data_IF_821374914560
#
_entry.id   IF_821374914560
#
_cell.length_a   1.000
_cell.length_b   1.000
_cell.length_c   1.000
_cell.angle_alpha   90.00
_cell.angle_beta   90.00
_cell.angle_gamma   90.00
#
_symmetry.space_group_name_H-M   'P 1'
#
loop_
_entity.id
_entity.type
_entity.pdbx_description
1 polymer ?
#
# COMPACT_ATOMS: atom_id res chain seq x y z
N UNK A 1 -20.91 28.03 6.65
CA UNK A 1 -21.80 26.86 7.28
C UNK A 1 -20.96 25.85 8.25
N UNK A 2 -20.96 25.67 9.50
CA UNK A 2 -20.63 24.76 10.02
C UNK A 2 -18.86 25.09 9.80
N UNK A 3 -18.08 26.40 10.24
CA UNK A 3 -16.46 26.22 10.55
C UNK A 3 -16.85 25.24 12.12
N UNK A 4 -17.65 24.97 12.67
CA UNK A 4 -17.37 25.14 14.70
C UNK A 4 -18.11 23.49 14.47
N UNK A 5 -18.08 22.81 13.76
CA UNK A 5 -18.45 21.59 14.22
C UNK A 5 -18.43 20.57 15.69
N UNK A 6 -19.23 20.75 16.33
CA UNK A 6 -19.56 19.94 17.67
C UNK A 6 -18.48 20.94 18.63
N UNK A 7 -17.18 21.75 18.60
CA UNK A 7 -16.32 22.05 19.49
C UNK A 7 -15.56 23.47 19.28
N UNK A 8 -16.27 24.06 18.25
CA UNK A 8 -16.01 25.37 18.59
C UNK A 8 -16.50 26.38 19.78
N UNK A 9 -15.94 27.60 20.65
CA UNK A 9 -16.04 28.37 21.33
C UNK A 9 -18.18 28.18 20.96
N UNK A 10 -18.95 28.53 22.52
CA UNK A 10 -20.21 29.04 21.69
C UNK A 10 -19.75 30.52 21.72
N UNK A 11 -20.43 31.31 20.41
CA UNK A 11 -20.16 31.84 20.09
C UNK A 11 -21.49 32.81 20.94
N UNK A 12 -20.90 34.21 20.99
CA UNK A 12 -21.92 34.96 21.88
C UNK A 12 -22.06 36.24 20.79
N UNK A 13 -21.78 35.69 19.31
CA UNK A 13 -23.01 36.72 18.13
C UNK A 13 -24.52 36.26 17.96
N UNK A 14 -25.41 37.02 18.09
CA UNK A 14 -26.79 37.07 17.95
C UNK A 14 -26.80 36.18 16.72
N UNK A 15 -26.22 36.39 15.37
CA UNK A 15 -26.41 35.86 14.37
C UNK A 15 -26.18 34.20 14.02
N UNK A 16 -25.02 34.30 15.17
CA UNK A 16 -24.41 32.61 14.97
C UNK A 16 -25.43 31.73 15.98
N UNK A 17 -26.34 32.51 17.08
CA UNK A 17 -26.96 31.67 17.98
C UNK A 17 -28.53 31.54 17.03
N UNK A 18 -28.70 32.36 15.89
CA UNK A 18 -30.05 32.20 15.21
C UNK A 18 -29.73 31.21 14.27
N UNK A 19 -28.25 31.12 13.98
CA UNK A 19 -28.04 29.87 12.69
C UNK A 19 -28.05 28.75 13.40
N UNK A 20 -27.63 28.27 14.40
CA UNK A 20 -27.54 27.38 15.77
C UNK A 20 -28.67 27.26 15.57
N UNK A 21 -29.73 27.76 16.27
CA UNK A 21 -31.35 27.62 16.40
C UNK A 21 -32.45 27.32 15.19
N UNK A 22 -31.72 28.05 13.78
CA UNK A 22 -32.65 27.09 12.46
C UNK A 22 -31.96 26.11 12.31
N UNK A 23 -30.51 25.25 12.38
CA UNK A 23 -30.08 24.38 12.19
C UNK A 23 -30.69 23.20 13.23
N UNK A 24 -30.98 23.54 14.12
CA UNK A 24 -31.79 22.47 15.14
C UNK A 24 -33.26 22.05 14.91
N UNK A 25 -33.63 23.42 14.48
CA UNK A 25 -35.28 23.38 13.76
C UNK A 25 -35.19 22.42 12.97
N UNK A 26 -34.31 22.21 11.72
CA UNK A 26 -33.93 21.74 10.35
C UNK A 26 -33.67 20.27 11.18
N UNK A 27 -32.93 20.01 12.29
CA UNK A 27 -32.36 18.43 12.51
C UNK A 27 -33.43 17.69 13.76
N UNK A 28 -34.15 18.65 14.41
CA UNK A 28 -35.10 17.99 14.78
C UNK A 28 -36.44 17.09 14.71
N UNK A 29 -36.34 17.27 13.97
CA UNK A 29 -37.60 16.03 13.13
C UNK A 29 -36.92 14.75 13.36
N UNK A 30 -35.58 14.73 12.62
CA UNK A 30 -34.71 13.54 12.10
C UNK A 30 -34.05 12.87 13.14
N UNK A 31 -33.57 14.08 14.16
CA UNK A 31 -32.83 13.99 15.39
C UNK A 31 -33.31 13.15 16.41
N UNK A 32 -35.04 13.52 16.63
CA UNK A 32 -35.79 12.72 17.04
C UNK A 32 -36.38 11.28 16.84
N UNK A 33 -36.46 11.13 15.32
CA UNK A 33 -36.64 9.81 14.79
C UNK A 33 -35.73 8.93 14.57
N UNK A 34 -34.37 9.24 14.47
CA UNK A 34 -33.79 7.99 14.46
C UNK A 34 -32.17 8.60 15.04
N UNK A 35 -32.50 9.39 16.14
CA UNK A 35 -30.92 9.91 17.14
C UNK A 35 -29.95 10.70 16.59
N UNK A 36 -30.23 10.91 14.91
CA UNK A 36 -28.84 11.10 14.25
C UNK A 36 -29.04 12.67 13.49
N UNK A 37 -28.52 13.96 13.90
CA UNK A 37 -29.03 14.94 12.73
C UNK A 37 -28.87 14.63 11.36
N UNK A 38 -30.08 15.29 10.82
CA UNK A 38 -29.98 15.46 9.09
C UNK A 38 -28.55 16.25 8.41
N UNK A 39 -28.07 17.51 9.31
CA UNK A 39 -26.66 17.90 9.04
C UNK A 39 -26.26 18.13 10.54
N UNK A 40 -24.94 18.12 10.37
CA UNK A 40 -23.69 18.12 11.23
C UNK A 40 -22.90 17.00 11.30
N UNK A 41 -21.58 17.95 11.71
CA UNK A 41 -20.68 16.69 12.24
C UNK A 41 -20.52 15.60 12.82
N UNK A 42 -19.85 14.22 13.01
CA UNK A 42 -19.73 13.54 14.01
C UNK A 42 -19.41 13.71 15.38
N UNK A 43 -19.46 13.81 16.35
CA UNK A 43 -18.70 13.93 17.71
C UNK A 43 -17.37 13.15 17.82
N UNK A 44 -16.50 13.88 17.82
CA UNK A 44 -15.12 12.83 18.04
C UNK A 44 -15.09 12.26 19.02
N UNK A 45 -14.36 11.00 18.84
CA UNK A 45 -14.66 10.41 20.28
C UNK A 45 -13.63 10.84 21.88
N UNK A 46 -13.87 10.31 22.67
CA UNK A 46 -13.11 10.94 23.61
C UNK A 46 -11.92 10.55 24.00
N UNK A 47 -10.51 11.42 23.95
CA UNK A 47 -8.68 10.87 23.69
C UNK A 47 -8.65 9.86 25.00
N UNK A 48 -7.92 8.99 24.95
CA UNK A 48 -7.65 8.10 25.85
C UNK A 48 -8.63 7.25 26.33
N UNK A 49 -9.80 6.85 25.55
CA UNK A 49 -11.04 5.94 25.67
C UNK A 49 -10.46 4.97 24.90
N UNK A 50 -10.52 5.27 23.54
CA UNK A 50 -10.65 4.19 22.14
C UNK A 50 -11.83 4.22 21.97
N UNK A 51 -12.74 5.64 22.58
CA UNK A 51 -14.37 5.79 21.51
C UNK A 51 -14.18 5.97 20.28
N UNK A 52 -15.09 5.64 19.80
CA UNK A 52 -15.25 5.67 18.50
C UNK A 52 -15.65 7.50 18.06
N UNK A 53 -15.93 7.95 16.68
CA UNK A 53 -16.00 8.98 16.40
C UNK A 53 -17.20 8.76 16.03
N UNK A 54 -18.42 9.77 16.16
CA UNK A 54 -19.74 9.47 15.92
C UNK A 54 -20.09 10.20 13.89
N UNK A 55 -20.94 9.57 13.77
CA UNK A 55 -21.08 9.54 12.38
C UNK A 55 -21.46 11.34 11.97
N UNK A 56 -20.85 11.54 10.96
CA UNK A 56 -21.72 12.73 10.61
C UNK A 56 -23.18 12.80 10.17
N UNK A 57 -24.48 13.98 10.00
CA UNK A 57 -25.03 14.07 9.50
C UNK A 57 -25.67 13.12 8.48
N UNK A 58 -27.23 12.65 8.37
CA UNK A 58 -27.39 12.00 7.22
C UNK A 58 -27.15 12.56 6.08
N UNK A 59 -27.31 13.74 5.75
CA UNK A 59 -27.30 14.37 4.33
C UNK A 59 -25.77 14.56 4.28
N UNK A 60 -25.67 15.70 5.11
CA UNK A 60 -24.56 16.85 5.36
C UNK A 60 -23.49 16.66 6.88
N UNK A 61 -21.95 16.02 6.61
CA UNK A 61 -21.42 16.16 7.89
C UNK A 61 -20.40 15.29 7.68
N UNK A 62 -19.14 15.50 8.29
CA UNK A 62 -18.00 14.89 8.31
C UNK A 62 -17.81 13.81 9.53
N UNK A 63 -17.63 12.70 9.49
CA UNK A 63 -17.29 11.88 10.18
C UNK A 63 -16.67 12.56 11.74
N UNK A 64 -17.12 12.04 12.82
CA UNK A 64 -15.98 12.74 13.74
C UNK A 64 -14.80 11.92 14.22
N UNK A 65 -13.71 11.83 14.40
CA UNK A 65 -12.34 11.24 14.77
C UNK A 65 -12.45 10.24 15.37
N UNK A 66 -12.03 9.50 15.47
CA UNK A 66 -11.59 8.23 16.32
C UNK A 66 -11.27 8.98 18.08
N UNK A 67 -11.17 8.34 19.04
CA UNK A 67 -10.71 8.59 20.46
C UNK A 67 -9.27 8.09 20.43
N UNK A 68 -8.13 8.33 21.13
CA UNK A 68 -6.66 7.69 20.96
C UNK A 68 -7.55 6.71 22.12
N UNK A 69 -6.66 5.40 22.20
CA UNK A 69 -6.95 4.60 23.22
C UNK A 69 -5.89 4.88 24.48
N UNK A 70 -6.75 4.98 25.32
CA UNK A 70 -5.99 4.41 26.92
C UNK A 70 -4.29 4.15 27.19
N UNK A 71 -3.57 4.20 28.27
CA UNK A 71 -2.78 3.40 29.17
C UNK A 71 -3.06 2.30 29.68
N UNK A 72 -3.02 1.43 29.45
CA UNK A 72 -3.11 0.26 30.16
C UNK A 72 -2.54 -0.91 30.22
N UNK A 73 -2.04 -2.10 30.72
CA UNK A 73 -1.38 -3.13 30.80
C UNK A 73 -0.80 -3.44 29.37
N UNK A 74 -2.12 -4.04 28.61
CA UNK A 74 -2.34 -3.71 27.39
C UNK A 74 -2.99 -2.53 26.85
N UNK A 75 -2.02 -1.89 25.78
CA UNK A 75 -2.29 -0.63 25.11
C UNK A 75 -3.92 -1.03 25.31
N UNK A 76 -4.93 0.08 25.44
CA UNK A 76 -6.19 0.42 24.43
C UNK A 76 -6.31 0.62 23.07
N UNK A 77 -6.74 0.30 22.34
CA UNK A 77 -7.33 0.42 20.94
C UNK A 77 -7.94 1.67 20.91
N UNK A 78 -7.12 2.42 19.86
CA UNK A 78 -7.49 3.68 19.44
C UNK A 78 -8.99 3.52 18.90
N UNK A 79 -10.20 4.48 18.82
CA UNK A 79 -11.63 3.99 18.57
C UNK A 79 -11.70 4.35 16.43
N UNK A 80 -12.67 3.75 15.91
CA UNK A 80 -12.54 3.99 14.96
C UNK A 80 -13.21 5.66 14.33
N UNK A 81 -12.73 5.98 13.82
CA UNK A 81 -13.07 7.50 12.73
C UNK A 81 -15.33 7.35 12.41
N UNK A 82 -15.66 8.27 12.33
CA UNK A 82 -16.87 8.19 12.07
C UNK A 82 -16.95 8.04 10.25
N UNK A 83 -18.46 7.36 10.20
CA UNK A 83 -18.62 7.82 8.38
C UNK A 83 -19.26 9.13 8.43
N UNK A 84 -18.94 9.43 7.38
CA UNK A 84 -19.39 10.96 6.56
C UNK A 84 -20.91 10.81 6.40
N UNK A 85 -21.12 12.28 6.30
CA UNK A 85 -22.49 11.88 5.72
C UNK A 85 -23.22 11.54 4.54
N UNK A 86 -23.96 11.01 4.06
CA UNK A 86 -24.73 9.67 2.48
C UNK A 86 -24.06 10.92 1.41
N UNK A 87 -24.72 12.05 1.23
CA UNK A 87 -24.30 12.89 0.12
C UNK A 87 -23.05 13.37 -0.31
N UNK A 88 -22.67 14.45 1.39
CA UNK A 88 -21.51 14.83 1.49
C UNK A 88 -20.90 14.78 2.72
N UNK A 89 -20.06 14.45 2.80
CA UNK A 89 -18.94 14.06 4.32
C UNK A 89 -17.90 13.57 3.99
N UNK A 90 -16.37 13.96 4.66
CA UNK A 90 -15.26 13.12 4.89
C UNK A 90 -15.46 12.26 6.25
N UNK A 91 -15.21 10.90 6.10
CA UNK A 91 -15.17 9.65 7.13
C UNK A 91 -13.36 10.91 8.00
N UNK A 92 -14.13 10.83 9.34
CA UNK A 92 -13.51 11.05 10.60
C UNK A 92 -12.15 9.81 10.36
N UNK A 93 -11.38 10.48 10.89
CA UNK A 93 -9.78 9.98 11.31
C UNK A 93 -9.74 8.81 12.42
N UNK A 94 -9.11 7.57 11.76
CA UNK A 94 -9.19 6.52 13.03
C UNK A 94 -8.08 7.06 14.27
N UNK A 95 -8.48 7.09 15.77
CA UNK A 95 -7.66 7.24 16.88
C UNK A 95 -6.20 6.40 16.92
N UNK A 96 -5.42 7.30 17.21
CA UNK A 96 -4.19 6.39 17.80
C UNK A 96 -4.62 5.51 18.62
N UNK A 97 -3.30 4.16 19.01
CA UNK A 97 -3.40 3.55 19.79
C UNK A 97 -2.71 3.81 20.82
N UNK A 98 -3.17 3.38 22.48
CA UNK A 98 -3.07 3.45 23.50
C UNK A 98 -1.34 2.52 23.59
N UNK A 99 -0.98 3.89 24.82
CA UNK A 99 0.69 2.83 25.38
C UNK A 99 0.07 1.36 26.22
N UNK A 100 0.96 0.78 26.20
CA UNK A 100 1.09 -1.02 26.64
C UNK A 100 2.01 -0.67 27.72
N UNK A 101 1.89 -0.91 29.11
CA UNK A 101 2.72 -0.87 29.91
C UNK A 101 3.57 -2.30 30.65
N UNK A 102 3.20 -2.92 30.22
CA UNK A 102 3.02 -4.27 30.22
C UNK A 102 3.32 -5.50 29.52
N UNK A 103 2.14 -5.20 28.38
CA UNK A 103 1.57 -5.94 27.15
C UNK A 103 2.00 -5.11 25.95
N UNK A 104 1.39 -5.34 24.93
CA UNK A 104 1.22 -4.99 23.60
C UNK A 104 0.72 -3.35 23.83
N UNK A 105 0.92 -2.30 22.69
CA UNK A 105 0.42 -1.58 22.62
C UNK A 105 -0.70 -1.72 21.96
N UNK A 106 -1.72 -0.72 22.06
CA UNK A 106 -3.07 -0.64 21.30
C UNK A 106 -2.86 -0.78 19.95
N UNK A 107 -3.83 -1.31 19.23
CA UNK A 107 -3.92 -1.01 18.14
C UNK A 107 -4.38 0.47 17.43
N UNK A 108 -4.24 0.96 16.20
CA UNK A 108 -4.80 2.12 15.78
C UNK A 108 -6.18 2.12 14.77
N UNK A 109 -7.42 2.59 14.98
CA UNK A 109 -8.49 2.66 15.07
C UNK A 109 -8.67 3.32 13.37
N UNK A 110 -9.48 2.12 13.00
CA UNK A 110 -9.82 2.59 11.57
C UNK A 110 -9.90 3.82 11.26
N UNK A 111 -9.79 4.64 10.06
CA UNK A 111 -10.57 5.51 9.23
C UNK A 111 -12.00 5.58 8.76
N UNK A 112 -12.65 6.36 9.35
CA UNK A 112 -14.02 6.81 8.61
C UNK A 112 -14.11 6.57 7.18
N UNK A 113 -15.31 6.29 6.96
CA UNK A 113 -15.98 6.34 4.86
C UNK A 113 -16.47 6.86 5.03
N UNK A 114 -16.04 7.88 3.52
CA UNK A 114 -17.39 8.58 3.09
C UNK A 114 -18.39 7.28 2.28
N UNK A 115 -19.31 7.94 1.89
CA UNK A 115 -20.75 7.74 1.38
C UNK A 115 -21.07 7.91 -0.72
N UNK A 116 -21.36 9.26 -0.59
CA UNK A 116 -21.43 9.39 -1.93
C UNK A 116 -20.69 10.18 -2.68
N UNK A 117 -20.28 11.22 -1.88
CA UNK A 117 -19.05 12.62 -1.95
C UNK A 117 -18.72 12.83 -0.70
N UNK A 118 -17.18 12.15 -0.71
CA UNK A 118 -16.21 12.61 0.29
C UNK A 118 -14.87 11.82 0.41
N UNK A 119 -13.74 12.30 0.68
CA UNK A 119 -12.76 11.26 1.47
C UNK A 119 -12.82 10.17 2.50
N UNK A 120 -12.73 8.80 2.89
CA UNK A 120 -12.21 8.29 3.67
C UNK A 120 -11.25 9.06 4.70
N UNK A 121 -11.55 8.67 5.90
CA UNK A 121 -10.66 9.09 6.83
C UNK A 121 -8.98 8.18 7.05
N UNK A 122 -7.57 8.59 7.20
CA UNK A 122 -6.85 8.34 7.42
C UNK A 122 -7.12 7.29 8.60
N UNK A 123 -6.58 5.57 8.57
CA UNK A 123 -6.45 4.81 9.97
C UNK A 123 -5.34 5.57 10.82
N UNK A 124 -5.81 5.34 12.35
CA UNK A 124 -4.95 5.55 13.39
C UNK A 124 -3.29 4.96 13.68
N UNK A 125 -2.63 5.56 14.20
CA UNK A 125 -1.09 4.94 14.07
C UNK A 125 -1.74 3.91 15.10
N UNK A 126 -0.57 2.87 15.28
CA UNK A 126 -0.59 1.82 16.29
C UNK A 126 0.29 2.47 17.89
N UNK A 127 0.04 1.88 18.63
CA UNK A 127 0.40 2.46 20.25
C UNK A 127 1.57 2.17 20.56
N UNK A 128 2.31 2.68 20.90
CA UNK A 128 4.04 2.37 21.60
C UNK A 128 3.82 1.36 22.55
N UNK A 129 4.65 0.29 23.45
CA UNK A 129 4.91 -0.53 24.64
C UNK A 129 6.23 -0.95 24.91
N UNK A 130 6.98 -1.43 25.69
CA UNK A 130 7.87 -1.95 25.92
C UNK A 130 8.25 -3.93 25.33
N UNK A 131 7.00 -3.87 24.70
CA UNK A 131 6.97 -5.60 24.51
C UNK A 131 6.76 -5.77 22.86
N UNK A 132 5.60 -5.47 22.29
CA UNK A 132 5.43 -5.28 21.19
C UNK A 132 4.36 -4.29 20.22
N UNK A 133 4.83 -3.19 19.56
CA UNK A 133 3.82 -2.46 19.06
C UNK A 133 2.45 -2.67 18.72
N UNK A 134 1.60 -1.76 18.68
CA UNK A 134 0.37 -2.08 17.89
C UNK A 134 0.69 -1.69 16.45
N UNK A 135 -0.60 -2.34 15.95
CA UNK A 135 -1.22 -2.18 14.55
C UNK A 135 -1.58 -1.01 14.05
N UNK A 136 -0.77 -0.40 12.93
CA UNK A 136 -1.67 0.66 12.61
C UNK A 136 -3.01 0.31 11.95
N UNK A 137 -4.10 1.24 12.26
CA UNK A 137 -5.51 0.90 11.41
C UNK A 137 -5.88 1.26 9.86
N UNK A 138 -6.41 0.72 9.60
CA UNK A 138 -7.01 0.88 7.82
C UNK A 138 -7.49 2.31 7.67
N UNK A 139 -7.33 2.42 6.88
CA UNK A 139 -7.97 3.77 6.05
C UNK A 139 -9.04 3.57 5.67
N UNK A 140 -9.80 4.52 5.42
CA UNK A 140 -11.98 4.87 5.17
C UNK A 140 -11.75 4.77 4.21
N UNK A 141 -12.76 4.33 3.06
CA UNK A 141 -13.02 4.07 2.06
C UNK A 141 -13.64 5.96 1.57
N UNK A 142 -13.12 5.74 0.08
CA UNK A 142 -13.49 7.34 -0.47
C UNK A 142 -15.11 7.13 -0.67
N UNK A 143 -15.71 8.00 -0.75
CA UNK A 143 -17.38 7.99 -1.15
C UNK A 143 -17.32 7.93 -2.29
N UNK A 144 -18.47 6.96 -2.91
CA UNK A 144 -19.00 6.14 -4.14
C UNK A 144 -18.32 6.95 -5.62
N UNK A 145 -18.41 8.00 -5.55
CA UNK A 145 -18.84 8.92 -6.54
C UNK A 145 -17.57 9.54 -6.92
N UNK A 146 -16.78 10.71 -5.64
CA UNK A 146 -15.92 11.28 -5.44
C UNK A 146 -14.94 11.14 -4.39
N UNK A 147 -13.98 11.96 -4.07
CA UNK A 147 -12.88 12.08 -2.89
C UNK A 147 -12.15 10.87 -2.48
N UNK A 148 -11.18 11.43 -1.99
CA UNK A 148 -9.94 10.55 -2.28
C UNK A 148 -10.16 9.49 -0.47
N UNK A 149 -9.57 8.34 -1.10
CA UNK A 149 -9.36 7.21 -0.15
C UNK A 149 -8.23 7.52 1.02
N UNK A 150 -8.79 6.34 2.68
CA UNK A 150 -8.07 7.05 3.86
C UNK A 150 -6.63 5.98 3.26
N UNK A 151 -5.71 7.20 4.09
CA UNK A 151 -4.28 5.94 3.89
C UNK A 151 -4.64 5.20 5.30
N UNK A 152 -3.70 3.93 4.76
CA UNK A 152 -3.11 3.36 6.59
C UNK A 152 -2.90 3.69 7.48
N UNK A 153 -2.81 3.58 8.90
CA UNK A 153 -2.17 3.94 10.10
C UNK A 153 -0.64 3.23 9.61
N UNK A 154 0.27 3.89 10.17
CA UNK A 154 1.55 3.61 10.85
C UNK A 154 1.30 2.28 11.68
N UNK A 155 2.14 1.42 11.85
CA UNK A 155 2.58 0.56 12.74
C UNK A 155 3.52 1.02 14.04
N UNK A 156 3.61 0.72 15.36
CA UNK A 156 4.47 1.72 16.01
C UNK A 156 5.50 0.84 16.28
N UNK A 157 6.81 1.79 17.00
CA UNK A 157 8.00 1.49 17.03
C UNK A 157 8.11 1.26 18.44
N UNK A 158 8.71 -0.35 18.70
CA UNK A 158 9.12 -0.55 19.76
C UNK A 158 10.15 -1.54 19.87
N UNK A 159 9.56 -3.04 20.77
CA UNK A 159 10.87 -4.17 20.77
C UNK A 159 10.39 -5.31 20.01
N UNK A 160 9.08 -5.27 19.46
CA UNK A 160 8.55 -6.17 17.64
C UNK A 160 8.02 -4.82 17.72
N UNK A 161 7.86 -4.12 16.22
CA UNK A 161 7.23 -3.59 15.70
C UNK A 161 5.81 -3.63 14.77
N UNK A 162 4.99 -2.98 15.01
CA UNK A 162 3.16 -3.04 14.64
C UNK A 162 3.61 -2.83 13.48
N UNK A 163 2.75 -3.85 12.83
CA UNK A 163 1.97 -3.85 11.29
C UNK A 163 1.55 -2.62 10.67
N UNK A 164 1.59 -1.94 9.72
CA UNK A 164 1.03 -0.85 9.27
C UNK A 164 -0.21 -1.36 8.63
N UNK A 165 -1.66 -0.58 8.78
CA UNK A 165 -2.59 -0.52 8.37
C UNK A 165 -2.97 -0.55 6.83
N UNK A 166 -3.78 -1.37 6.24
CA UNK A 166 -4.29 -1.20 4.98
C UNK A 166 -4.69 0.00 4.49
N UNK A 167 -4.62 0.53 3.20
CA UNK A 167 -5.43 1.47 2.58
C UNK A 167 -6.68 1.54 2.61
N UNK A 168 -7.80 2.63 2.48
CA UNK A 168 -9.39 2.28 2.11
C UNK A 168 -9.26 2.43 0.88
N UNK A 169 -10.47 1.51 0.16
CA UNK A 169 -10.73 1.70 -0.83
C UNK A 169 -11.14 2.88 -1.65
N UNK A 170 -10.91 3.47 -3.40
CA UNK A 170 -11.39 4.46 -4.06
C UNK A 170 -12.77 3.90 -4.32
N UNK A 171 -13.48 4.89 -4.82
CA UNK A 171 -14.52 5.00 -4.98
C UNK A 171 -14.55 5.19 -6.55
N UNK A 172 -15.44 5.46 -7.42
CA UNK A 172 -15.66 5.34 -8.85
C UNK A 172 -14.51 6.25 -9.81
N UNK A 173 -14.10 7.09 -9.36
CA UNK A 173 -13.47 7.87 -9.80
C UNK A 173 -11.75 7.89 -8.86
N UNK A 174 -11.80 7.59 -7.88
CA UNK A 174 -10.58 7.71 -6.86
C UNK A 174 -9.88 6.38 -6.97
N UNK A 175 -8.66 6.76 -6.85
CA UNK A 175 -7.49 5.73 -6.26
C UNK A 175 -7.65 4.90 -4.89
N UNK A 176 -7.37 3.66 -5.08
CA UNK A 176 -7.04 3.59 -3.72
C UNK A 176 -5.66 4.09 -2.77
N UNK A 177 -6.37 4.16 -1.13
CA UNK A 177 -5.31 5.17 -0.41
C UNK A 177 -4.04 4.45 -0.37
N UNK A 178 -2.56 4.94 0.09
CA UNK A 178 -2.19 3.80 0.67
C UNK A 178 -2.05 3.28 1.71
N UNK A 179 -1.03 2.42 2.12
CA UNK A 179 -0.77 1.24 2.90
C UNK A 179 -0.12 1.99 3.75
N UNK A 180 -0.10 1.88 5.37
CA UNK A 180 0.74 2.44 6.61
C UNK A 180 1.82 1.47 6.97
N UNK A 181 3.25 2.68 7.32
CA UNK A 181 4.25 1.97 6.79
C UNK A 181 3.97 0.82 8.32
N UNK A 182 5.05 -0.25 7.98
CA UNK A 182 5.26 -1.03 9.33
C UNK A 182 6.47 -0.17 10.55
N UNK A 183 6.01 -0.93 11.98
CA UNK A 183 6.86 0.05 12.75
C UNK A 183 8.30 -0.64 13.01
N UNK A 184 8.77 0.02 14.17
CA UNK A 184 10.66 -0.63 14.41
C UNK A 184 10.39 -1.59 15.51
N UNK A 185 11.62 -2.55 15.76
CA UNK A 185 11.65 -3.53 14.69
C UNK A 185 10.82 -4.10 13.70
N UNK A 186 10.72 -4.19 12.59
CA UNK A 186 10.48 -5.36 11.48
C UNK A 186 8.78 -5.71 11.62
N UNK A 187 8.18 -4.36 11.84
CA UNK A 187 6.73 -4.37 11.76
C UNK A 187 6.47 -4.38 9.95
N UNK A 188 5.53 -5.66 9.76
CA UNK A 188 5.42 -5.40 8.41
C UNK A 188 4.27 -4.17 7.39
N UNK A 189 4.45 -3.87 6.30
CA UNK A 189 3.50 -2.72 5.64
C UNK A 189 2.72 -2.77 5.45
N UNK A 190 1.66 -2.19 4.89
CA UNK A 190 0.05 -2.46 5.11
C UNK A 190 -0.26 -2.17 3.32
N UNK A 191 -1.02 -3.04 3.16
CA UNK A 191 -1.87 -3.12 1.57
C UNK A 191 -2.23 -1.55 1.30
N UNK A 192 -1.69 -1.64 0.19
CA UNK A 192 -2.68 -0.16 -0.44
C UNK A 192 -4.38 -0.89 -1.03
N UNK A 193 -5.18 -0.01 -0.58
CA UNK A 193 -6.37 -0.22 -1.04
C UNK A 193 -6.29 -0.21 -2.81
N UNK A 194 -7.65 -1.01 -2.81
CA UNK A 194 -8.05 -1.13 -4.26
C UNK A 194 -8.41 0.48 -4.90
N UNK A 195 -8.41 0.78 -6.19
CA UNK A 195 -8.85 1.76 -7.19
C UNK A 195 -10.20 1.51 -7.09
N UNK A 196 -11.04 2.45 -7.68
CA UNK A 196 -12.54 2.67 -7.78
C UNK A 196 -12.40 2.37 -9.26
N UNK A 197 -13.66 2.57 -9.75
CA UNK A 197 -14.03 1.94 -11.31
C UNK A 197 -12.78 2.23 -12.42
N UNK A 198 -12.39 3.89 -12.32
CA UNK A 198 -11.61 3.90 -13.26
C UNK A 198 -10.12 4.70 -12.17
N UNK A 199 -10.17 4.36 -10.76
CA UNK A 199 -9.04 4.95 -9.98
C UNK A 199 -7.94 3.92 -10.01
N UNK A 200 -6.56 4.02 -10.14
CA UNK A 200 -5.68 3.28 -10.03
C UNK A 200 -5.76 2.44 -8.28
N UNK A 201 -4.65 1.59 -8.26
CA UNK A 201 -4.23 0.68 -6.73
C UNK A 201 -3.74 1.58 -5.96
N UNK A 202 -3.61 1.56 -4.60
CA UNK A 202 -3.21 2.21 -3.86
C UNK A 202 -1.70 1.75 -3.72
N UNK A 203 -0.98 2.54 -3.08
CA UNK A 203 1.07 2.12 -3.10
C UNK A 203 0.84 1.07 -1.26
N UNK A 204 1.24 -0.17 -1.41
CA UNK A 204 1.56 -0.98 -0.41
C UNK A 204 2.78 0.16 0.07
N UNK A 205 2.64 0.15 1.68
CA UNK A 205 3.29 0.51 2.70
C UNK A 205 4.47 -0.08 3.02
N UNK A 206 5.55 0.68 3.05
CA UNK A 206 7.12 0.31 3.30
C UNK A 206 7.00 -0.66 4.67
N UNK A 207 7.71 -2.00 5.09
CA UNK A 207 7.51 -2.76 6.11
C UNK A 207 8.88 -1.62 7.08
N UNK A 208 8.69 -2.17 8.01
CA UNK A 208 9.23 -1.17 9.33
C UNK A 208 11.06 -1.34 9.06
N UNK A 209 11.92 -0.44 9.27
CA UNK A 209 13.86 -0.89 9.94
C UNK A 209 13.68 -1.68 10.67
N UNK A 210 15.16 -2.42 10.86
CA UNK A 210 15.61 -2.97 11.91
C UNK A 210 14.95 -4.12 12.20
N UNK A 211 14.67 -5.08 11.27
CA UNK A 211 13.86 -5.99 11.47
C UNK A 211 13.21 -6.60 9.63
N UNK A 212 13.18 -8.12 9.76
CA UNK A 212 13.06 -8.56 8.79
C UNK A 212 11.04 -7.71 8.20
N UNK A 213 10.78 -7.04 8.19
CA UNK A 213 9.58 -6.05 7.64
C UNK A 213 9.52 -5.95 6.63
N UNK A 214 8.42 -7.10 5.81
CA UNK A 214 8.02 -6.98 4.22
C UNK A 214 6.96 -5.36 4.09
N UNK A 215 7.52 -5.28 2.94
CA UNK A 215 6.42 -3.98 2.18
C UNK A 215 5.29 -4.37 2.05
N UNK A 216 4.15 -3.93 2.04
CA UNK A 216 3.00 -4.16 1.87
C UNK A 216 2.54 -4.62 0.67
N UNK A 217 1.57 -5.15 -0.36
CA UNK A 217 1.56 -4.95 -1.55
C UNK A 217 0.78 -3.71 -1.78
N UNK A 218 0.49 -3.85 -3.18
CA UNK A 218 0.01 -2.42 -4.04
C UNK A 218 -1.28 -2.58 -3.67
N UNK A 219 -2.90 -2.30 -3.89
CA UNK A 219 -3.50 -2.24 -4.42
C UNK A 219 -4.30 -2.91 -6.06
N UNK A 220 -4.63 -3.00 -5.91
CA UNK A 220 -5.17 -3.18 -7.74
C UNK A 220 -5.62 -2.73 -8.02
N UNK A 221 -6.11 -2.10 -9.17
CA UNK A 221 -6.72 -0.99 -10.03
C UNK A 221 -8.46 -1.33 -9.83
N UNK A 222 -9.33 -0.07 -10.53
CA UNK A 222 -10.41 -0.62 -10.67
C UNK A 222 -10.64 -1.37 -12.10
N UNK A 223 -11.63 -0.93 -12.83
CA UNK A 223 -11.72 -1.71 -13.71
C UNK A 223 -10.66 -1.21 -14.92
N UNK A 224 -10.88 -0.20 -15.34
CA UNK A 224 -10.01 0.89 -16.13
C UNK A 224 -8.61 1.36 -15.05
N UNK A 225 -8.37 1.17 -13.96
CA UNK A 225 -6.78 1.59 -13.36
C UNK A 225 -6.00 0.78 -13.34
N UNK A 226 -4.40 1.26 -13.38
CA UNK A 226 -3.84 1.10 -12.92
C UNK A 226 -3.65 0.04 -11.71
N UNK A 227 -2.71 -0.85 -11.43
CA UNK A 227 -2.17 -1.40 -10.40
C UNK A 227 -1.43 -0.36 -9.61
N UNK A 228 -1.35 -0.61 -8.13
CA UNK A 228 -0.65 0.20 -6.90
C UNK A 228 0.76 -0.47 -7.11
N UNK A 229 1.65 0.28 -6.50
CA UNK A 229 3.08 -0.43 -6.76
C UNK A 229 3.39 -1.03 -5.04
N UNK A 230 4.22 -1.94 -4.80
CA UNK A 230 4.19 -2.81 -3.66
C UNK A 230 5.42 -1.22 -3.35
N UNK A 231 5.28 -1.88 -1.43
CA UNK A 231 5.93 -1.19 -0.42
C UNK A 231 7.67 -1.79 -0.31
N UNK A 232 8.61 -1.17 -0.11
CA UNK A 232 9.84 -1.89 -0.55
C UNK A 232 9.86 -2.42 1.35
N UNK A 233 10.67 -3.60 1.38
CA UNK A 233 11.11 -4.03 2.29
C UNK A 233 12.05 -3.45 3.37
N UNK A 234 11.97 -3.77 4.69
CA UNK A 234 12.79 -2.91 5.76
C UNK A 234 14.33 -3.45 6.15
N UNK A 235 14.67 -2.64 6.49
CA UNK A 235 16.50 -3.16 6.76
C UNK A 235 16.70 -3.92 7.53
N UNK A 236 17.05 -5.25 7.61
CA UNK A 236 18.13 -6.01 8.70
C UNK A 236 18.86 -5.77 9.59
N UNK A 237 18.72 -6.19 10.89
CA UNK A 237 19.69 -5.80 11.84
C UNK A 237 20.90 -6.48 12.01
N UNK A 238 21.78 -6.04 12.89
CA UNK A 238 23.21 -6.51 12.81
C UNK A 238 22.98 -8.06 13.56
N UNK A 239 21.85 -8.94 13.83
CA UNK A 239 21.77 -9.78 14.75
C UNK A 239 21.39 -10.72 13.57
N UNK A 240 21.63 -10.79 12.74
CA UNK A 240 21.33 -12.12 11.67
C UNK A 240 20.18 -12.11 11.10
N UNK A 241 19.69 -10.72 11.23
CA UNK A 241 18.41 -10.56 10.39
C UNK A 241 18.36 -10.57 9.08
N UNK A 242 17.38 -11.32 8.36
CA UNK A 242 17.75 -10.81 6.67
C UNK A 242 16.58 -9.71 6.29
N UNK A 243 17.03 -8.97 5.35
CA UNK A 243 16.17 -7.73 5.07
C UNK A 243 14.67 -8.13 4.59
N UNK A 244 13.71 -7.50 4.88
CA UNK A 244 12.34 -7.53 4.32
C UNK A 244 12.08 -7.75 3.09
N UNK A 245 11.25 -8.69 2.54
CA UNK A 245 10.78 -8.80 1.20
C UNK A 245 10.08 -7.05 0.91
N UNK A 246 10.39 -6.76 -0.38
CA UNK A 246 9.36 -6.01 -1.48
C UNK A 246 7.94 -6.78 -1.46
N UNK A 247 7.04 -5.79 -1.35
CA UNK A 247 6.02 -6.18 -1.63
C UNK A 247 5.18 -6.32 -3.51
N UNK A 248 4.20 -7.17 -3.41
CA UNK A 248 3.90 -7.14 -4.87
C UNK A 248 3.55 -6.13 -5.63
N UNK A 249 3.19 -5.49 -6.32
CA UNK A 249 2.54 -4.90 -7.16
C UNK A 249 1.01 -5.02 -7.69
N UNK A 250 0.11 -4.27 -7.65
CA UNK A 250 -1.04 -4.93 -7.92
C UNK A 250 -1.63 -4.91 -9.35
N UNK A 251 -2.61 -5.49 -9.81
CA UNK A 251 -3.01 -5.98 -11.13
C UNK A 251 -3.64 -4.62 -11.34
N UNK A 252 -3.31 -4.59 -12.97
CA UNK A 252 -4.42 -3.58 -12.94
C UNK A 252 -5.65 -3.84 -13.83
N UNK A 253 -6.88 -2.76 -14.43
CA UNK A 253 -8.32 -3.53 -14.12
C UNK A 253 -8.64 -4.47 -15.53
N UNK A 254 -9.09 -5.04 -15.13
CA UNK A 254 -9.53 -5.60 -15.99
C UNK A 254 -10.21 -5.24 -17.63
N UNK A 255 -10.28 -4.21 -17.72
CA UNK A 255 -10.44 -3.16 -19.12
C UNK A 255 -9.57 -1.91 -19.06
N UNK A 256 -8.75 -2.01 -18.10
CA UNK A 256 -7.71 -0.93 -18.49
C UNK A 256 -7.16 -0.66 -19.78
N UNK A 257 -7.50 0.25 -20.44
CA UNK A 257 -6.98 0.75 -22.07
C UNK A 257 -5.58 1.49 -21.84
N UNK A 258 -4.17 0.72 -21.49
CA UNK A 258 -2.54 1.05 -21.66
C UNK A 258 -2.62 1.36 -20.12
N UNK A 259 -3.22 1.35 -18.82
CA UNK A 259 -2.89 1.17 -17.56
C UNK A 259 -2.19 0.19 -17.40
N UNK A 260 -1.06 0.30 -16.54
CA UNK A 260 0.19 -1.43 -16.45
C UNK A 260 -0.22 -1.53 -15.19
N UNK A 261 -0.31 -3.01 -14.87
CA UNK A 261 0.27 -3.57 -13.55
C UNK A 261 1.11 -2.41 -12.91
N UNK A 262 0.89 -2.53 -11.50
CA UNK A 262 1.85 -1.56 -10.36
C UNK A 262 3.39 -2.51 -10.33
N UNK A 263 4.29 -1.55 -10.46
CA UNK A 263 6.02 -2.52 -10.07
C UNK A 263 5.85 -3.08 -8.53
N UNK A 264 6.51 -4.16 -8.44
CA UNK A 264 7.04 -4.57 -7.17
C UNK A 264 7.77 -3.42 -6.23
N UNK A 265 7.65 -3.33 -5.20
CA UNK A 265 8.79 -2.73 -4.40
C UNK A 265 10.42 -3.89 -4.15
N UNK A 266 10.98 -2.88 -3.86
CA UNK A 266 12.31 -3.26 -3.60
C UNK A 266 12.56 -4.25 -2.13
N UNK A 267 13.12 -5.07 -1.85
CA UNK A 267 13.84 -5.90 -1.34
C UNK A 267 14.72 -5.23 -0.41
N UNK A 268 14.24 -5.64 1.16
CA UNK A 268 15.62 -4.52 2.12
C UNK A 268 16.87 -4.98 2.07
N UNK A 269 17.68 -4.24 2.79
CA UNK A 269 19.37 -4.58 2.98
C UNK A 269 19.15 -5.69 4.23
N UNK A 270 20.19 -5.87 4.45
CA UNK A 270 20.80 -6.61 5.57
C UNK A 270 22.39 -6.19 5.67
N UNK A 271 22.71 -6.27 6.94
CA UNK A 271 24.64 -6.20 7.30
C UNK A 271 25.05 -7.77 7.33
N UNK A 272 24.26 -9.00 7.84
CA UNK A 272 24.82 -9.72 8.52
C UNK A 272 24.37 -11.30 7.85
N UNK A 273 22.82 -10.85 7.14
CA UNK A 273 21.68 -12.28 6.90
C UNK A 273 21.70 -12.03 5.50
N UNK A 274 20.70 -12.45 4.54
CA UNK A 274 20.55 -12.55 3.60
C UNK A 274 19.60 -10.93 2.61
N UNK A 275 19.96 -10.02 1.46
CA UNK A 275 19.00 -9.27 1.71
C UNK A 275 17.70 -9.58 1.05
N UNK A 276 16.37 -9.05 1.37
CA UNK A 276 15.20 -9.24 0.85
C UNK A 276 15.30 -9.47 -0.54
N UNK A 277 14.08 -10.55 -0.81
CA UNK A 277 14.18 -10.05 -2.21
C UNK A 277 13.11 -9.62 -2.66
N UNK A 278 13.34 -8.86 -4.15
CA UNK A 278 12.63 -7.77 -4.61
C UNK A 278 10.95 -8.35 -4.61
N UNK A 279 9.62 -7.58 -4.91
CA UNK A 279 8.67 -7.95 -5.19
C UNK A 279 8.31 -8.12 -6.05
N UNK A 280 7.17 -9.21 -6.73
CA UNK A 280 6.91 -9.48 -8.22
C UNK A 280 5.97 -8.09 -8.38
N UNK A 281 5.74 -7.84 -10.50
CA UNK A 281 5.58 -6.48 -10.35
C UNK A 281 3.57 -7.36 -11.08
N UNK A 282 2.73 -6.08 -10.74
CA UNK A 282 2.03 -6.76 -11.08
C UNK A 282 1.15 -7.11 -12.86
N UNK A 283 0.37 -8.06 -12.84
CA UNK A 283 -0.03 -8.47 -14.10
C UNK A 283 -1.03 -6.77 -14.61
N UNK A 284 -0.82 -6.96 -16.20
CA UNK A 284 -1.50 -5.77 -16.67
C UNK A 284 -3.28 -6.45 -17.02
N UNK A 285 -4.06 -5.45 -17.62
CA UNK A 285 -5.74 -5.83 -17.44
C UNK A 285 -5.87 -7.19 -18.64
N UNK A 286 -6.99 -7.56 -18.49
CA UNK A 286 -7.24 -8.60 -19.27
C UNK A 286 -6.72 -9.13 -20.79
N UNK A 287 -7.24 -7.75 -21.64
CA UNK A 287 -7.12 -7.60 -22.85
C UNK A 287 -6.17 -6.73 -22.96
N UNK A 288 -6.02 -5.62 -22.16
CA UNK A 288 -5.08 -4.70 -22.91
C UNK A 288 -3.85 -4.70 -21.28
N UNK A 289 -3.15 -3.46 -22.12
CA UNK A 289 -2.25 -3.37 -20.77
C UNK A 289 -0.69 -3.98 -20.54
N UNK A 290 0.43 -2.90 -20.35
CA UNK A 290 1.93 -3.37 -19.79
C UNK A 290 1.45 -4.45 -18.49
N UNK A 291 2.45 -5.51 -17.68
CA UNK A 291 2.83 -5.68 -17.07
C UNK A 291 3.44 -4.43 -16.28
N UNK A 292 3.90 -4.87 -14.97
CA UNK A 292 4.65 -3.69 -13.92
C UNK A 292 5.74 -4.66 -13.82
N UNK A 293 6.54 -3.44 -13.44
CA UNK A 293 7.92 -4.11 -13.66
C UNK A 293 8.26 -5.00 -11.89
N UNK A 294 9.31 -5.75 -11.87
CA UNK A 294 9.77 -5.92 -10.74
C UNK A 294 10.73 -5.39 -9.99
N UNK A 295 10.74 -5.97 -8.27
CA UNK A 295 11.51 -4.76 -7.61
C UNK A 295 12.64 -5.44 -7.47
N UNK A 296 14.07 -4.06 -7.31
CA UNK A 296 15.03 -5.21 -6.66
C UNK A 296 15.03 -6.11 -5.60
N UNK A 297 16.38 -6.72 -5.61
CA UNK A 297 16.68 -7.71 -4.11
C UNK A 297 17.41 -6.45 -3.42
N UNK A 298 17.25 -6.59 -2.14
CA UNK A 298 18.06 -5.98 -1.12
C UNK A 298 19.64 -6.41 -1.29
N UNK A 299 20.22 -5.73 -0.84
CA UNK A 299 21.94 -6.00 -0.80
C UNK A 299 22.09 -6.48 0.70
N UNK A 300 23.55 -7.23 0.74
CA UNK A 300 23.84 -7.53 1.81
C UNK A 300 25.54 -7.50 2.34
N UNK A 301 25.88 -7.11 3.10
CA UNK A 301 27.50 -6.58 3.46
C UNK A 301 28.19 -8.36 4.20
N UNK A 302 27.32 -9.07 4.38
CA UNK A 302 27.81 -10.49 4.91
C UNK A 302 27.28 -11.76 4.36
N UNK A 303 25.98 -11.58 3.98
CA UNK A 303 24.76 -12.79 3.43
C UNK A 303 24.67 -13.05 2.04
N UNK A 304 23.87 -13.27 1.65
CA UNK A 304 23.55 -13.27 0.29
C UNK A 304 22.69 -12.13 -0.41
N UNK A 305 23.19 -11.87 -1.61
CA UNK A 305 22.31 -10.35 -1.62
C UNK A 305 20.87 -11.22 -2.17
N UNK A 306 19.61 -9.98 -1.79
CA UNK A 306 18.33 -10.78 -2.10
C UNK A 306 18.22 -11.00 -3.58
N UNK A 307 17.37 -11.76 -4.17
CA UNK A 307 16.57 -12.18 -5.56
C UNK A 307 15.85 -10.80 -6.03
N UNK A 308 15.99 -10.39 -7.14
CA UNK A 308 15.22 -9.73 -7.89
C UNK A 308 13.67 -9.93 -8.07
N UNK A 309 12.69 -9.27 -8.00
CA UNK A 309 11.40 -9.78 -8.24
C UNK A 309 11.11 -10.33 -9.84
N UNK A 310 10.16 -10.86 -10.22
CA UNK A 310 9.73 -10.90 -11.12
C UNK A 310 8.56 -9.99 -11.57
N UNK A 311 9.26 -9.35 -13.28
CA UNK A 311 7.91 -8.92 -14.16
C UNK A 311 6.81 -9.05 -13.96
N UNK A 312 5.38 -8.55 -13.91
CA UNK A 312 4.00 -8.32 -14.72
C UNK A 312 3.92 -9.10 -15.64
N UNK A 313 2.81 -9.91 -15.91
CA UNK A 313 2.36 -10.32 -17.21
C UNK A 313 1.18 -9.34 -17.80
N UNK A 314 1.80 -9.51 -19.35
CA UNK A 314 0.56 -7.68 -20.17
C UNK A 314 -0.66 -8.70 -20.07
N UNK A 315 -1.61 -8.37 -20.76
CA UNK A 315 -2.91 -8.37 -20.95
C UNK A 315 -2.98 -9.10 -22.70
N UNK A 316 -3.89 -9.84 -22.80
CA UNK A 316 -3.82 -10.62 -23.34
C UNK A 316 -3.63 -10.87 -25.04
N UNK A 317 -4.22 -9.14 -25.25
CA UNK A 317 -4.21 -8.90 -26.83
C UNK A 317 -3.31 -7.61 -27.65
N UNK A 318 -2.90 -7.36 -26.36
CA UNK A 318 -1.85 -6.17 -26.26
C UNK A 318 -1.25 -5.30 -25.15
N UNK A 319 -0.04 -5.36 -25.19
CA UNK A 319 0.42 -4.84 -23.75
C UNK A 319 2.17 -5.89 -23.92
N UNK A 320 3.12 -4.62 -23.36
CA UNK A 320 4.22 -5.91 -23.17
C UNK A 320 4.54 -6.20 -22.17
N UNK A 321 5.20 -7.12 -21.85
CA UNK A 321 5.53 -7.71 -20.37
C UNK A 321 6.45 -7.13 -19.13
N UNK A 322 6.29 -7.10 -17.74
CA UNK A 322 7.28 -5.73 -16.86
C UNK A 322 8.44 -6.36 -16.99
N UNK A 323 9.45 -5.49 -16.93
CA UNK A 323 11.15 -6.10 -16.45
C UNK A 323 11.21 -7.01 -15.73
N UNK A 324 12.16 -7.85 -15.32
CA UNK A 324 12.54 -8.15 -13.92
C UNK A 324 13.14 -7.32 -13.41
N UNK A 325 13.08 -7.51 -12.22
CA UNK A 325 13.71 -6.99 -11.04
C UNK A 325 15.58 -7.70 -11.21
N UNK A 326 16.03 -6.19 -10.86
CA UNK A 326 17.43 -6.76 -10.34
C UNK A 326 17.70 -7.42 -9.22
N UNK A 327 18.72 -8.34 -9.15
CA UNK A 327 19.92 -9.02 -7.73
C UNK A 327 20.05 -8.24 -7.51
N UNK A 328 20.24 -8.03 -6.00
CA UNK A 328 20.77 -7.84 -4.84
C UNK A 328 22.20 -7.93 -4.71
N UNK A 329 23.10 -6.98 -4.59
CA UNK A 329 24.86 -7.20 -4.31
C UNK A 329 24.77 -8.48 -3.09
N UNK A 330 25.92 -8.52 -2.97
CA UNK A 330 26.81 -9.03 -1.07
C UNK A 330 27.93 -8.70 -1.80
N UNK A 331 28.78 -7.87 -0.41
CA UNK A 331 30.09 -7.68 -0.37
C UNK A 331 30.99 -8.49 0.29
N UNK A 332 30.38 -9.97 0.41
CA UNK A 332 31.35 -11.25 1.21
C UNK A 332 30.59 -12.24 0.85
N UNK A 333 29.24 -12.50 0.20
CA UNK A 333 28.77 -13.87 -0.35
C UNK A 333 28.24 -13.66 -1.72
N UNK A 334 27.88 -14.67 -1.93
CA UNK A 334 27.21 -14.90 -3.17
C UNK A 334 25.40 -13.53 -3.96
N UNK A 335 26.18 -13.20 -4.48
CA UNK A 335 25.02 -12.48 -4.80
C UNK A 335 23.21 -12.95 -5.18
N UNK A 336 22.32 -11.58 -5.17
CA UNK A 336 21.27 -12.62 -5.62
C UNK A 336 20.86 -12.44 -7.02
N UNK A 337 20.06 -13.15 -7.49
CA UNK A 337 19.46 -13.59 -8.92
C UNK A 337 18.61 -12.45 -9.60
N UNK A 338 18.71 -12.03 -10.53
CA UNK A 338 18.05 -10.97 -11.02
C UNK A 338 16.97 -11.56 -11.38
N UNK A 339 15.54 -10.79 -11.40
CA UNK A 339 13.70 -12.10 -11.72
C UNK A 339 13.92 -11.70 -13.48
N UNK A 340 12.92 -13.07 -13.12
CA UNK A 340 12.72 -13.07 -15.09
C UNK A 340 11.76 -11.72 -15.21
N UNK A 341 11.56 -11.26 -16.55
CA UNK A 341 10.83 -10.61 -17.18
C UNK A 341 10.02 -11.04 -17.49
N UNK A 342 8.59 -10.10 -18.08
CA UNK A 342 6.92 -10.78 -18.35
C UNK A 342 6.83 -11.03 -19.42
N UNK A 343 5.74 -11.47 -19.38
CA UNK A 343 5.26 -12.52 -21.28
C UNK A 343 4.37 -11.06 -21.31
N UNK A 344 4.36 -10.91 -22.96
CA UNK A 344 4.41 -10.19 -23.88
C UNK A 344 2.34 -10.61 -23.95
N UNK A 345 1.41 -9.63 -24.40
CA UNK A 345 0.18 -10.22 -25.08
C UNK A 345 0.66 -10.57 -26.60
N UNK A 346 -0.83 -10.90 -27.39
CA UNK A 346 -0.50 -11.36 -28.46
C UNK A 346 0.34 -10.08 -29.37
N UNK A 347 0.00 -8.89 -29.07
CA UNK A 347 1.01 -7.77 -29.69
C UNK A 347 1.48 -6.71 -28.90
N UNK A 348 3.03 -6.93 -28.72
CA UNK A 348 3.87 -6.81 -27.49
C UNK A 348 5.09 -7.68 -27.56
N UNK A 349 5.74 -6.74 -26.88
CA UNK A 349 7.42 -7.47 -26.33
C UNK A 349 7.24 -7.99 -25.07
N UNK A 350 7.99 -9.25 -24.82
CA UNK A 350 8.42 -9.60 -23.81
C UNK A 350 9.07 -8.62 -22.60
N UNK A 351 9.23 -8.92 -21.77
CA UNK A 351 9.95 -7.82 -20.43
C UNK A 351 10.88 -8.72 -20.21
N UNK A 352 12.21 -7.77 -20.13
CA UNK A 352 14.06 -7.93 -19.93
C UNK A 352 13.43 -8.64 -18.76
N UNK A 353 14.63 -9.24 -18.57
CA UNK A 353 15.10 -10.26 -17.24
C UNK A 353 15.95 -9.36 -16.52
N UNK A 354 16.07 -8.97 -15.08
CA UNK A 354 16.78 -8.44 -14.66
C UNK A 354 18.46 -8.82 -14.28
N UNK A 355 19.06 -8.05 -14.24
CA UNK A 355 20.26 -8.33 -14.14
C UNK A 355 20.65 -9.07 -12.79
N UNK A 356 21.35 -9.94 -12.49
CA UNK A 356 22.24 -10.16 -11.43
C UNK A 356 22.91 -9.71 -10.74
N UNK A 357 22.87 -9.84 -9.27
CA UNK A 357 23.89 -8.55 -8.23
C UNK A 357 25.41 -9.26 -8.40
N UNK A 358 26.36 -7.95 -8.09
CA UNK A 358 27.61 -8.46 -7.76
C UNK A 358 28.13 -8.84 -6.48
N UNK A 359 28.55 -9.88 -6.65
CA UNK A 359 29.30 -11.10 -5.05
C UNK A 359 30.72 -11.58 -5.45
N UNK A 360 30.95 -11.95 -3.89
CA UNK A 360 32.27 -12.94 -4.45
C UNK A 360 31.69 -14.58 -5.09
N UNK A 361 30.60 -14.97 -5.41
CA UNK A 361 29.77 -15.42 -6.22
C UNK A 361 28.72 -14.59 -7.30
N UNK A 362 28.89 -14.05 -8.83
CA UNK A 362 28.30 -13.10 -9.30
C UNK A 362 26.25 -13.82 -9.00
N UNK A 363 25.52 -13.06 -9.24
CA UNK A 363 23.90 -14.00 -9.40
C UNK A 363 23.58 -14.06 -10.54
N UNK A 364 23.08 -15.09 -10.84
CA UNK A 364 22.23 -15.42 -12.49
C UNK A 364 21.87 -14.61 -13.30
N UNK A 365 21.54 -13.59 -14.12
CA UNK A 365 20.66 -13.02 -14.73
C UNK A 365 19.57 -13.65 -14.88
N UNK A 366 18.55 -13.17 -14.73
CA UNK A 366 16.94 -13.30 -15.16
C UNK A 366 16.59 -13.33 -16.60
N UNK A 367 15.81 -14.43 -16.54
CA UNK A 367 15.30 -15.07 -18.27
C UNK A 367 13.95 -13.44 -18.73
N UNK A 368 14.63 -13.17 -19.70
CA UNK A 368 13.52 -12.12 -20.94
C UNK A 368 12.48 -13.05 -21.12
N UNK A 369 11.25 -12.36 -20.88
CA UNK A 369 9.82 -12.58 -21.57
C UNK A 369 9.81 -12.80 -22.85
N UNK A 370 8.77 -13.55 -23.21
CA UNK A 370 8.28 -14.33 -24.44
C UNK A 370 7.34 -12.91 -24.79
N UNK A 371 7.58 -12.63 -26.04
CA UNK A 371 6.33 -11.88 -26.91
C UNK A 371 5.17 -13.36 -27.45
N UNK A 372 4.08 -13.21 -28.40
CA UNK A 372 3.79 -14.26 -28.45
C UNK A 372 3.11 -13.96 -30.05
N UNK A 373 2.53 -13.24 -30.84
CA UNK A 373 1.67 -13.33 -32.04
C UNK A 373 3.06 -12.05 -32.68
N UNK A 374 2.85 -11.06 -32.42
CA UNK A 374 3.57 -9.69 -32.67
C UNK A 374 4.79 -9.25 -31.66
N UNK A 375 5.94 -8.98 -31.77
CA UNK A 375 6.75 -8.44 -30.50
C UNK A 375 7.87 -9.13 -30.72
N UNK A 376 9.18 -8.63 -30.08
CA UNK A 376 9.83 -9.17 -29.75
C UNK A 376 10.31 -9.83 -27.99
N UNK A 377 11.32 -10.74 -28.32
CA UNK A 377 11.31 -11.44 -27.23
C UNK A 377 11.85 -10.30 -25.91
N UNK A 378 12.09 -10.24 -24.59
CA UNK A 378 12.81 -9.75 -23.58
C UNK A 378 14.24 -10.06 -24.15
N UNK A 379 14.76 -9.02 -23.75
CA UNK A 379 16.36 -10.10 -23.44
C UNK A 379 16.38 -10.69 -21.79
N UNK A 380 17.38 -11.29 -22.12
CA UNK A 380 18.40 -11.99 -20.66
C UNK A 380 19.11 -10.83 -20.00
N UNK A 381 18.60 -11.01 -18.62
CA UNK A 381 19.63 -10.19 -17.26
C UNK A 381 21.18 -10.60 -17.65
N UNK A 382 21.77 -9.03 -17.54
CA UNK A 382 23.36 -9.75 -17.45
C UNK A 382 24.16 -10.45 -15.87
N UNK A 383 24.51 -11.46 -16.16
CA UNK A 383 24.85 -12.20 -14.94
C UNK A 383 26.16 -11.05 -13.89
N UNK A 384 26.03 -11.21 -12.54
CA UNK A 384 26.83 -10.66 -11.93
C UNK A 384 28.39 -10.75 -11.90
N UNK A 385 28.84 -10.35 -11.52
CA UNK A 385 30.50 -10.28 -11.72
C UNK A 385 31.04 -11.35 -11.37
N UNK A 386 31.87 -12.36 -11.00
CA UNK A 386 32.91 -13.23 -10.44
C UNK A 386 31.76 -14.61 -10.56
N UNK A 387 31.44 -14.69 -11.94
CA UNK A 387 30.47 -16.17 -12.59
C UNK A 387 29.22 -16.73 -12.21
N UNK A 388 28.55 -15.44 -12.36
CA UNK A 388 27.19 -15.35 -12.46
C UNK A 388 26.80 -15.52 -14.10
N UNK A 389 25.81 -16.63 -14.40
CA UNK A 389 25.71 -17.22 -15.36
C UNK A 389 24.47 -15.81 -16.15
N UNK A 390 24.89 -15.19 -17.78
CA UNK A 390 23.85 -14.77 -18.11
C UNK A 390 22.32 -15.33 -18.57
N UNK A 391 21.18 -14.85 -18.31
CA UNK A 391 19.96 -15.11 -18.28
C UNK A 391 19.76 -15.27 -20.33
N UNK A 392 18.63 -16.05 -20.06
CA UNK A 392 18.46 -16.77 -21.55
C UNK A 392 17.43 -15.49 -22.32
N UNK A 393 17.45 -14.79 -23.27
CA UNK A 393 16.54 -13.98 -23.95
C UNK A 393 15.19 -14.83 -24.04
N UNK A 394 13.83 -14.39 -24.03
CA UNK A 394 12.80 -14.97 -24.35
C UNK A 394 12.66 -15.05 -25.91
N UNK A 395 11.79 -15.69 -26.43
CA UNK A 395 11.09 -15.92 -27.79
C UNK A 395 10.39 -14.77 -28.36
N UNK A 396 10.60 -14.13 -29.54
CA UNK A 396 9.57 -13.45 -30.34
C UNK A 396 8.44 -13.79 -31.41
N UNK A 397 7.74 -13.20 -31.04
CA UNK A 397 6.73 -13.28 -31.77
C UNK A 397 6.25 -14.45 -33.08
N UNK A 398 4.98 -14.96 -33.08
CA UNK A 398 4.92 -16.12 -33.91
C UNK A 398 5.49 -15.80 -35.64
N UNK A 399 4.70 -14.64 -35.32
CA UNK A 399 4.05 -14.11 -36.96
C UNK A 399 5.80 -12.79 -37.37
N UNK A 400 6.00 -12.02 -36.33
CA UNK A 400 6.92 -10.93 -36.47
C UNK A 400 7.34 -10.84 -35.13
N UNK A 401 8.76 -10.88 -35.02
CA UNK A 401 9.31 -10.29 -33.92
C UNK A 401 10.94 -11.44 -34.18
N UNK A 402 11.90 -10.44 -33.02
CA UNK A 402 13.24 -10.88 -33.07
C UNK A 402 13.03 -12.11 -31.73
N UNK A 403 13.80 -13.15 -31.57
CA UNK A 403 14.08 -13.20 -30.09
C UNK A 403 14.96 -12.15 -29.19
N UNK A 404 14.76 -12.78 -28.13
CA UNK A 404 15.66 -11.41 -27.07
C UNK A 404 17.46 -12.00 -27.33
N UNK A 405 18.01 -11.08 -26.58
CA UNK A 405 19.49 -11.27 -26.88
C UNK A 405 19.69 -12.15 -25.60
N UNK A 406 20.70 -12.74 -24.97
CA UNK A 406 20.84 -13.77 -23.95
C UNK A 406 21.73 -12.23 -23.32
N UNK A 407 21.41 -12.00 -22.21
CA UNK A 407 22.30 -11.60 -21.11
C UNK A 407 24.06 -11.40 -21.02
N UNK A 408 24.61 -10.56 -20.78
CA UNK A 408 26.24 -10.76 -21.08
C UNK A 408 26.53 -11.10 -19.42
N UNK A 409 28.30 -11.39 -19.51
CA UNK A 409 29.04 -11.63 -18.24
C UNK A 409 29.70 -10.87 -17.42
#
# INVERSE_FOLDING_TARGET
>A
MGLDGFNAPASTDPLHTLQQDALKAINQPVQALTGRPLIGNGANGAPGTGADGGAGGWLFGNGGNGGSGGTAANGGTGGAGGAGGIMFGTGGTGGAGGLGTAGPGGAGGAGGSALLIGSGGAGGSGGYSGTAGGNGGAGGNAGALFGAAGTGGAGASTKAGGIGGAGGNGGLFSNGGAGGHGGLPGGTGGAGGNGGLFGAGGTGGAGGPLGAGAGGAGGNGGLFGAGGTGGSGGHGTPGGVAGGAGGAGGNAGLLSIGASGGAGGSGGSSLTAAGGTGGTGGGGGLFFGSGGAGGSGGYSNTGTGGAGGAGGNAGLLSGSGGAGGAGGASGAAAAGAGGAGGKAGALGNGGDGGAGGDGVTGGNGGVGGNAVLIGNGGNGGNGGKAGGTPGAGGTGGLLLGNNGNNGLT
#
